data_IF_049468372094
#
_entry.id   IF_049468372094
#
_cell.length_a   1.000
_cell.length_b   1.000
_cell.length_c   1.000
_cell.angle_alpha   90.00
_cell.angle_beta   90.00
_cell.angle_gamma   90.00
#
_symmetry.space_group_name_H-M   'P 1'
#
loop_
_entity.id
_entity.type
_entity.pdbx_description
1 polymer ?
#
# COMPACT_ATOMS: atom_id res chain seq x y z
N UNK A 1 -57.47 31.25 -36.04
CA UNK A 1 -56.97 30.31 -35.14
C UNK A 1 -57.04 29.02 -35.52
N UNK A 2 -56.46 27.91 -35.82
CA UNK A 2 -56.64 26.78 -36.31
C UNK A 2 -56.10 25.54 -35.45
N UNK A 3 -56.54 24.22 -35.69
CA UNK A 3 -56.17 23.53 -34.79
C UNK A 3 -54.75 23.00 -34.97
N UNK A 4 -54.18 23.08 -36.07
CA UNK A 4 -52.53 22.56 -36.35
C UNK A 4 -51.58 23.54 -35.50
N UNK A 5 -52.18 24.86 -35.18
CA UNK A 5 -51.77 26.02 -34.05
C UNK A 5 -51.31 25.57 -33.07
N UNK A 6 -52.39 24.65 -32.26
CA UNK A 6 -52.32 24.31 -30.56
C UNK A 6 -51.44 23.13 -30.80
N UNK A 7 -51.07 22.16 -31.91
CA UNK A 7 -50.52 21.18 -31.69
C UNK A 7 -49.06 21.52 -31.12
N UNK A 8 -48.23 22.02 -31.08
CA UNK A 8 -46.82 22.55 -30.65
C UNK A 8 -46.95 23.08 -28.77
N UNK A 9 -48.04 23.63 -28.72
CA UNK A 9 -48.03 24.32 -27.35
C UNK A 9 -48.57 22.77 -26.67
N UNK A 10 -49.50 21.84 -26.94
CA UNK A 10 -49.64 20.66 -26.02
C UNK A 10 -48.48 19.87 -26.20
N UNK A 11 -47.84 19.73 -26.86
CA UNK A 11 -46.57 18.87 -26.92
C UNK A 11 -45.77 19.44 -25.68
N UNK A 12 -45.68 20.82 -24.84
CA UNK A 12 -45.15 20.77 -23.72
C UNK A 12 -45.82 21.36 -22.25
N UNK A 13 -46.82 20.50 -22.89
CA UNK A 13 -47.68 19.72 -21.60
C UNK A 13 -47.73 18.26 -21.42
N UNK A 14 -46.81 17.82 -21.98
CA UNK A 14 -46.83 16.30 -22.03
C UNK A 14 -45.57 16.17 -20.52
N UNK A 15 -46.34 15.29 -19.81
CA UNK A 15 -45.21 15.47 -18.30
C UNK A 15 -43.69 15.07 -18.92
N UNK A 16 -42.56 15.40 -17.86
CA UNK A 16 -41.03 15.33 -18.10
C UNK A 16 -40.83 13.69 -18.23
N UNK A 17 -40.61 13.50 -18.86
CA UNK A 17 -39.70 12.10 -19.45
C UNK A 17 -39.17 11.38 -18.14
N UNK A 18 -39.50 10.03 -17.75
CA UNK A 18 -38.59 9.95 -16.19
C UNK A 18 -37.34 9.94 -16.48
N UNK A 19 -37.01 10.36 -15.36
CA UNK A 19 -35.65 10.97 -14.93
C UNK A 19 -34.76 8.99 -14.82
N UNK A 20 -33.75 9.14 -16.12
CA UNK A 20 -33.08 7.22 -16.22
C UNK A 20 -31.86 7.74 -14.57
N UNK A 21 -32.08 6.54 -14.14
CA UNK A 21 -31.40 5.90 -12.91
C UNK A 21 -29.96 6.33 -13.11
N UNK A 22 -28.81 6.99 -12.69
CA UNK A 22 -27.27 7.23 -12.67
C UNK A 22 -26.68 6.11 -12.52
N UNK A 23 -25.82 6.01 -13.76
CA UNK A 23 -25.51 4.74 -13.63
C UNK A 23 -24.38 4.33 -12.64
N UNK A 24 -23.68 3.05 -12.24
CA UNK A 24 -23.21 2.99 -11.05
C UNK A 24 -21.67 3.27 -11.26
N UNK A 25 -21.50 4.32 -10.35
CA UNK A 25 -20.01 4.68 -10.35
C UNK A 25 -19.21 3.18 -10.44
N UNK A 26 -18.25 3.07 -11.73
CA UNK A 26 -17.50 1.54 -12.34
C UNK A 26 -16.06 2.12 -11.41
N UNK A 27 -15.67 1.63 -10.16
CA UNK A 27 -14.63 1.12 -9.61
C UNK A 27 -13.69 0.57 -10.32
N UNK A 28 -12.28 1.08 -10.54
CA UNK A 28 -11.41 0.20 -10.60
C UNK A 28 -11.57 -1.47 -10.65
N UNK A 29 -11.34 -2.36 -11.08
CA UNK A 29 -11.33 -3.39 -10.96
C UNK A 29 -9.93 -4.38 -10.29
N UNK A 30 -8.80 -3.49 -10.25
CA UNK A 30 -7.66 -3.30 -9.05
C UNK A 30 -7.37 -3.26 -7.96
N UNK A 31 -8.90 -1.42 -7.76
CA UNK A 31 -8.87 -0.89 -6.79
C UNK A 31 -8.86 -1.74 -5.52
N UNK A 32 -10.03 -2.71 -5.33
CA UNK A 32 -10.10 -3.81 -3.75
C UNK A 32 -8.86 -4.46 -3.67
N UNK A 33 -7.95 -4.93 -4.27
CA UNK A 33 -6.27 -5.79 -4.48
C UNK A 33 -5.75 -4.59 -4.08
N UNK A 34 -5.26 -3.67 -4.75
CA UNK A 34 -4.56 -2.80 -4.65
C UNK A 34 -4.69 -2.06 -2.62
N UNK A 35 -6.08 -1.91 -1.66
CA UNK A 35 -6.21 -1.57 -0.79
C UNK A 35 -5.95 -2.72 0.30
N UNK A 36 -6.13 -3.57 -0.31
CA UNK A 36 -6.06 -4.26 0.39
C UNK A 36 -4.16 -5.28 1.00
N UNK A 37 -3.92 -5.54 -0.26
CA UNK A 37 -2.42 -5.44 -0.23
C UNK A 37 -1.49 -4.48 0.16
N UNK A 38 -1.91 -3.15 -0.04
CA UNK A 38 -1.31 -1.64 1.11
C UNK A 38 -2.13 -2.09 2.63
N UNK A 39 -2.64 -2.37 2.88
CA UNK A 39 -3.09 -2.67 4.11
C UNK A 39 -2.23 -3.73 5.03
N UNK A 40 -2.03 -4.84 4.13
CA UNK A 40 -0.84 -5.95 4.68
C UNK A 40 0.55 -5.65 4.48
N UNK A 41 0.23 -5.09 3.59
CA UNK A 41 2.24 -4.49 3.70
C UNK A 41 2.07 -3.25 5.30
N UNK A 42 1.24 -2.54 5.62
CA UNK A 42 1.26 -1.26 6.21
C UNK A 42 1.65 -2.48 7.77
N UNK A 43 0.90 -3.43 8.08
CA UNK A 43 0.93 -4.38 9.01
C UNK A 43 2.34 -5.21 9.48
N UNK A 44 2.96 -5.82 8.05
CA UNK A 44 3.73 -6.70 8.37
C UNK A 44 5.47 -5.67 8.23
N UNK A 45 5.47 -4.54 7.43
CA UNK A 45 6.29 -3.65 7.05
C UNK A 45 7.43 -3.73 8.26
N UNK A 46 6.61 -2.72 9.59
CA UNK A 46 7.03 -2.58 10.54
C UNK A 46 7.90 -3.77 11.27
N UNK A 47 7.38 -5.01 11.36
CA UNK A 47 7.86 -6.43 11.96
C UNK A 47 8.86 -6.64 11.05
N UNK A 48 8.78 -6.79 10.01
CA UNK A 48 10.15 -6.89 9.04
C UNK A 48 10.86 -6.13 9.45
N UNK A 49 10.85 -4.40 9.66
CA UNK A 49 11.74 -3.62 9.68
C UNK A 49 12.58 -3.73 11.34
N UNK A 50 11.61 -4.09 12.19
CA UNK A 50 12.41 -4.27 13.32
C UNK A 50 13.50 -5.19 13.60
N UNK A 51 12.90 -6.38 13.17
CA UNK A 51 13.72 -8.03 13.54
C UNK A 51 14.53 -7.48 11.88
N UNK A 52 14.62 -6.82 11.01
CA UNK A 52 15.77 -6.60 10.30
C UNK A 52 16.49 -5.74 10.47
N UNK A 53 16.44 -4.52 11.15
CA UNK A 53 17.39 -3.86 11.75
C UNK A 53 17.89 -4.28 12.90
N UNK A 54 16.88 -4.72 13.98
CA UNK A 54 17.99 -5.26 15.68
C UNK A 54 18.88 -5.99 15.14
N UNK A 55 19.48 -5.97 14.47
CA UNK A 55 21.23 -6.57 14.39
C UNK A 55 21.69 -6.01 15.37
N UNK A 56 21.93 -6.07 16.79
CA UNK A 56 23.26 -4.77 16.96
C UNK A 56 24.34 -4.85 16.71
N UNK A 57 24.84 -4.80 15.85
CA UNK A 57 26.09 -5.03 15.50
C UNK A 57 26.91 -3.71 16.29
N UNK A 58 26.60 -2.61 16.68
CA UNK A 58 27.15 -1.39 17.19
C UNK A 58 27.85 -2.13 18.88
N UNK A 59 26.68 -2.52 19.72
CA UNK A 59 26.79 -2.97 20.90
C UNK A 59 27.98 -4.12 20.78
N UNK A 60 27.67 -5.13 19.85
CA UNK A 60 28.27 -6.67 19.81
C UNK A 60 29.77 -5.83 18.84
N UNK A 61 29.92 -5.20 18.45
CA UNK A 61 31.24 -4.48 17.92
C UNK A 61 32.29 -3.93 19.22
N UNK A 62 31.56 -3.01 19.63
CA UNK A 62 31.80 -2.46 20.99
C UNK A 62 32.24 -3.33 22.21
N UNK A 63 32.03 -4.21 22.25
CA UNK A 63 32.40 -5.51 23.12
C UNK A 63 33.13 -6.33 22.84
N UNK A 64 33.75 -6.66 21.68
CA UNK A 64 34.46 -7.85 20.96
C UNK A 64 35.52 -6.41 20.78
N UNK A 65 35.73 -5.15 20.32
CA UNK A 65 37.01 -4.26 20.35
C UNK A 65 37.38 -4.44 22.01
N UNK A 66 36.63 -4.03 23.32
CA UNK A 66 37.11 -3.78 24.03
C UNK A 66 37.44 -5.64 24.67
N UNK A 67 37.19 -6.18 24.30
CA UNK A 67 37.93 -7.52 24.89
C UNK A 67 39.21 -7.96 23.59
N UNK A 68 39.52 -7.04 23.16
CA UNK A 68 40.60 -6.76 22.29
C UNK A 68 40.82 -7.81 20.67
N UNK A 69 39.37 -8.57 20.46
CA UNK A 69 39.36 -8.83 18.90
C UNK A 69 38.74 -8.11 18.08
N UNK A 70 38.52 -8.04 17.30
CA UNK A 70 38.10 -7.86 15.66
C UNK A 70 36.64 -8.76 15.15
N UNK A 71 35.84 -8.05 14.51
CA UNK A 71 34.60 -8.43 14.61
C UNK A 71 34.57 -8.67 12.75
N UNK A 72 34.63 -10.36 12.59
CA UNK A 72 34.62 -10.90 11.35
C UNK A 72 33.13 -11.00 10.64
N UNK A 73 32.93 -10.49 9.79
CA UNK A 73 31.71 -11.39 9.07
C UNK A 73 32.06 -13.00 9.41
N UNK A 74 30.21 -13.80 9.85
CA UNK A 74 30.10 -14.88 9.79
C UNK A 74 30.04 -15.63 8.55
N UNK A 75 29.61 -15.01 7.44
CA UNK A 75 29.58 -15.55 6.34
C UNK A 75 29.89 -14.95 5.16
N UNK A 76 30.72 -15.02 4.33
CA UNK A 76 31.25 -14.13 3.28
C UNK A 76 29.91 -13.67 2.10
N UNK A 77 28.27 -14.25 2.23
CA UNK A 77 27.19 -14.14 1.81
C UNK A 77 26.41 -13.05 3.03
N UNK A 78 26.92 -12.52 4.42
CA UNK A 78 26.26 -11.94 5.18
C UNK A 78 25.19 -12.68 5.93
N UNK A 79 24.69 -13.76 5.73
CA UNK A 79 23.70 -14.39 6.03
C UNK A 79 23.49 -14.90 7.47
N UNK A 80 25.47 -14.68 8.10
CA UNK A 80 25.16 -15.34 9.47
C UNK A 80 25.60 -14.39 10.57
N UNK A 81 25.69 -14.37 11.99
CA UNK A 81 26.01 -13.62 13.02
C UNK A 81 27.42 -13.01 12.85
N UNK A 82 27.81 -12.17 13.06
CA UNK A 82 29.14 -11.47 12.97
C UNK A 82 29.64 -12.38 13.90
N UNK A 83 31.03 -12.96 13.92
CA UNK A 83 31.77 -13.46 15.10
C UNK A 83 33.15 -12.63 15.62
N UNK A 84 33.17 -12.45 16.78
CA UNK A 84 34.71 -11.76 17.56
C UNK A 84 35.84 -12.99 17.54
N UNK A 85 36.99 -12.42 16.02
CA UNK A 85 38.18 -13.03 16.44
C UNK A 85 39.32 -12.89 17.43
N UNK A 86 39.32 -12.97 18.26
CA UNK A 86 40.43 -12.72 19.25
C UNK A 86 42.08 -12.75 18.93
N UNK A 87 42.64 -12.30 19.30
CA UNK A 87 44.45 -12.66 18.92
C UNK A 87 44.98 -13.61 19.84
#
# INVERSE_FOLDING_TARGET
MSVPDWLPLLAFQAPLPPIRPEPPRRMPEWFPAFIMGMTVFIMVAPIIAIWGFHRPEKPFRSVCEAAGGRVVPGSLAGDGPPRCRRF
#
